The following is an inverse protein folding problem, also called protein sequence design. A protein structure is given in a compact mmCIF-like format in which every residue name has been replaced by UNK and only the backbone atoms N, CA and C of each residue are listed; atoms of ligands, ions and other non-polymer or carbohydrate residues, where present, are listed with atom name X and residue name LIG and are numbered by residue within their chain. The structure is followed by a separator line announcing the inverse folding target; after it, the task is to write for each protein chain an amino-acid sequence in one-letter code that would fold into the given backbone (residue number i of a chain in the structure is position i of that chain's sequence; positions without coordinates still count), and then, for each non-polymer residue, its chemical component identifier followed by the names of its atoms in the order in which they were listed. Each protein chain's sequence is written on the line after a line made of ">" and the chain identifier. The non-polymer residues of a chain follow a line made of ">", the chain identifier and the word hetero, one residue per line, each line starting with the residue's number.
data_IF_670960925898
#
_entry.id   IF_670960925898
#
_cell.length_a   1.000
_cell.length_b   1.000
_cell.length_c   1.000
_cell.angle_alpha   90.00
_cell.angle_beta   90.00
_cell.angle_gamma   90.00
#
_symmetry.space_group_name_H-M   'P 1'
#
loop_
_entity.id
_entity.type
_entity.pdbx_description
1 polymer ?
#
# COMPACT_ATOMS: atom_id res chain seq x y z
N UNK A 1 -8.57 9.32 21.58
CA UNK A 1 -7.12 8.25 21.05
C UNK A 1 -7.67 7.69 19.67
N UNK A 2 -8.90 7.50 19.51
CA UNK A 2 -9.71 6.69 18.47
C UNK A 2 -9.54 7.04 16.99
N UNK A 3 -9.43 7.86 15.91
CA UNK A 3 -9.54 7.98 14.91
C UNK A 3 -8.17 7.90 13.88
N UNK A 4 -6.95 7.77 14.91
CA UNK A 4 -5.69 7.77 14.07
C UNK A 4 -5.38 5.82 13.68
N UNK A 5 -5.67 5.28 14.55
CA UNK A 5 -5.68 3.98 14.48
C UNK A 5 -6.61 2.91 13.23
N UNK A 6 -8.07 4.20 13.40
CA UNK A 6 -8.64 3.68 12.22
C UNK A 6 -8.26 4.17 10.40
N UNK A 7 -7.46 5.25 10.59
CA UNK A 7 -7.25 5.63 9.50
C UNK A 7 -5.95 4.61 8.81
N UNK A 8 -4.69 4.28 9.81
CA UNK A 8 -3.91 3.38 9.38
C UNK A 8 -4.32 1.76 9.26
N UNK A 9 -5.14 1.57 9.98
CA UNK A 9 -5.94 0.11 9.40
C UNK A 9 -6.41 0.14 8.08
N UNK A 10 -7.15 0.90 7.42
CA UNK A 10 -7.84 1.35 6.36
C UNK A 10 -6.36 1.39 5.06
N UNK A 11 -5.54 2.10 5.44
CA UNK A 11 -4.32 1.87 4.70
C UNK A 11 -3.67 0.79 4.46
N UNK A 12 -3.73 -0.03 5.56
CA UNK A 12 -2.79 -1.40 5.12
C UNK A 12 -3.96 -2.53 4.64
N UNK A 13 -5.22 -2.21 4.60
CA UNK A 13 -6.18 -2.67 3.64
C UNK A 13 -6.14 -2.72 2.42
N UNK A 14 -6.23 -1.35 1.59
CA UNK A 14 -6.03 -0.86 0.82
C UNK A 14 -4.39 -1.90 -0.06
N UNK A 15 -3.42 -1.62 0.93
CA UNK A 15 -1.93 -2.02 0.45
C UNK A 15 -2.08 -3.39 0.18
N UNK A 16 -2.93 -4.22 1.01
CA UNK A 16 -3.38 -5.82 0.90
C UNK A 16 -4.25 -5.73 -0.10
N UNK A 17 -5.13 -5.26 -0.45
CA UNK A 17 -5.65 -4.92 -1.66
C UNK A 17 -5.04 -5.11 -3.44
N UNK A 18 -4.21 -4.05 -3.08
CA UNK A 18 -3.35 -3.94 -3.96
C UNK A 18 -2.44 -5.87 -4.78
N UNK A 19 -1.77 -5.67 -3.28
CA UNK A 19 -0.85 -6.79 -3.51
C UNK A 19 -1.70 -7.98 -3.93
N UNK A 20 -2.83 -8.53 -3.46
CA UNK A 20 -4.26 -9.53 -4.43
C UNK A 20 -4.09 -8.87 -5.77
N UNK A 21 -4.20 -7.90 -6.15
CA UNK A 21 -4.04 -7.59 -7.42
C UNK A 21 -3.07 -7.60 -8.73
N UNK A 22 -1.70 -7.39 -7.45
CA UNK A 22 -0.79 -7.60 -8.42
C UNK A 22 -0.02 -8.78 -8.00
N UNK A 23 -0.57 -10.09 -7.35
CA UNK A 23 -0.63 -11.52 -7.91
C UNK A 23 -1.33 -11.91 -8.55
N UNK A 24 -2.45 -11.41 -8.53
CA UNK A 24 -3.43 -12.60 -9.61
C UNK A 24 -3.16 -11.67 -11.47
N UNK A 25 -2.66 -10.36 -11.13
CA UNK A 25 -2.23 -10.18 -12.59
C UNK A 25 -0.95 -10.71 -13.02
N UNK A 26 -0.41 -10.99 -11.74
CA UNK A 26 0.91 -12.12 -12.42
C UNK A 26 1.24 -13.24 -12.88
N UNK A 27 -0.55 -13.96 -12.05
CA UNK A 27 -0.80 -14.91 -12.53
C UNK A 27 -1.21 -14.99 -14.01
N UNK A 28 -2.46 -14.54 -13.87
CA UNK A 28 -2.70 -13.84 -15.29
C UNK A 28 -2.18 -13.91 -16.35
N UNK A 29 -1.19 -12.87 -16.48
CA UNK A 29 -0.45 -11.89 -17.81
C UNK A 29 1.03 -12.21 -17.63
N UNK A 30 1.29 -12.94 -16.26
CA UNK A 30 2.72 -13.03 -16.06
C UNK A 30 3.85 -11.79 -15.28
N UNK A 31 4.66 -12.19 -14.84
CA UNK A 31 5.43 -11.78 -13.86
C UNK A 31 5.62 -9.92 -14.81
N UNK A 32 6.29 -9.90 -15.84
CA UNK A 32 7.12 -9.02 -16.47
C UNK A 32 6.17 -7.84 -17.20
N UNK A 33 4.56 -8.34 -17.37
CA UNK A 33 3.33 -7.49 -17.80
C UNK A 33 3.23 -5.84 -17.02
N UNK A 34 3.42 -5.00 -18.30
CA UNK A 34 3.22 -3.70 -17.53
C UNK A 34 2.59 -3.80 -16.48
N UNK A 35 0.83 -4.11 -16.30
CA UNK A 35 -0.02 -4.04 -15.36
C UNK A 35 0.52 -4.47 -14.35
N UNK A 36 1.67 -5.59 -13.94
CA UNK A 36 2.31 -6.36 -12.53
C UNK A 36 3.39 -4.92 -12.30
N UNK A 37 3.94 -4.17 -13.21
CA UNK A 37 5.00 -3.08 -13.20
C UNK A 37 3.89 -1.80 -11.82
N UNK A 38 2.80 -1.59 -12.95
CA UNK A 38 1.95 -0.47 -12.52
C UNK A 38 0.98 -1.02 -11.11
N UNK A 39 0.99 -2.24 -10.52
CA UNK A 39 0.45 -2.53 -9.48
C UNK A 39 1.89 -2.26 -8.28
N UNK A 40 3.12 -2.64 -8.75
CA UNK A 40 4.31 -1.97 -7.76
C UNK A 40 4.64 -1.07 -7.83
N UNK A 41 4.20 -0.04 -8.50
CA UNK A 41 4.32 1.57 -8.04
C UNK A 41 3.27 1.37 -7.33
N UNK A 42 1.85 1.54 -7.59
CA UNK A 42 0.90 1.65 -6.50
C UNK A 42 1.12 1.63 -5.13
N UNK A 43 1.80 0.40 -5.33
CA UNK A 43 2.01 -0.27 -3.29
C UNK A 43 2.98 0.29 -3.16
N UNK A 44 4.26 1.08 -4.00
CA UNK A 44 5.23 1.63 -3.22
C UNK A 44 4.78 3.22 -2.92
N UNK A 45 3.65 3.30 -3.60
CA UNK A 45 2.87 5.02 -3.07
C UNK A 45 2.39 4.73 -1.97
N UNK A 46 1.77 3.65 -1.78
CA UNK A 46 0.97 3.67 -0.62
C UNK A 46 1.47 2.97 0.56
N UNK A 47 2.76 2.22 0.55
CA UNK A 47 3.70 2.06 1.80
C UNK A 47 4.56 3.64 2.17
N UNK A 48 4.44 3.95 1.16
CA UNK A 48 5.21 5.77 1.31
C UNK A 48 4.25 6.87 2.29
N UNK A 49 2.81 6.74 1.11
CA UNK A 49 1.55 7.44 2.67
C UNK A 49 1.69 6.91 4.22
N UNK A 50 1.75 5.45 4.03
CA UNK A 50 2.37 4.81 5.90
C UNK A 50 3.12 5.32 6.58
N UNK A 51 4.08 5.15 5.92
CA UNK A 51 5.36 5.56 6.59
C UNK A 51 5.24 7.32 6.53
N UNK A 52 5.01 8.18 6.06
CA UNK A 52 4.55 9.16 6.31
C UNK A 52 3.66 9.67 7.34
N UNK A 53 2.69 9.03 7.35
CA UNK A 53 1.85 8.67 8.95
C UNK A 53 2.30 8.58 9.89
N UNK A 54 3.05 7.60 10.27
CA UNK A 54 4.13 6.89 10.93
C UNK A 54 5.16 8.28 11.54
N UNK A 55 5.75 8.53 10.64
CA UNK A 55 6.92 9.60 10.82
C UNK A 55 6.49 10.91 11.20
N UNK A 56 5.67 11.25 10.76
CA UNK A 56 4.46 12.62 11.14
C UNK A 56 4.24 12.55 12.59
N UNK A 57 3.75 11.44 13.26
CA UNK A 57 3.37 10.98 14.42
C UNK A 57 4.81 10.70 15.46
N UNK A 58 6.47 10.30 14.93
CA UNK A 58 7.45 10.54 15.89
C UNK A 58 7.99 11.85 16.19
N UNK A 59 7.79 12.96 15.30
CA UNK A 59 8.56 13.89 15.22
C UNK A 59 7.34 15.16 15.92
N UNK A 60 6.49 15.24 16.16
CA UNK A 60 5.56 15.23 17.23
C UNK A 60 5.42 15.17 18.99
N UNK A 61 6.45 14.52 18.97
CA UNK A 61 6.13 14.19 20.17
C UNK A 61 7.19 15.34 20.89
#
# INVERSE_FOLDING_TARGET
>A
MGSKSLKLSAYLDDLEELRAKMMDAARELGIKHPAVLKYSMEIDEAHNKILRLEHSAYYSK
#
